data_IF_685040675489
#
_entry.id   IF_685040675489
#
_cell.length_a   1.000
_cell.length_b   1.000
_cell.length_c   1.000
_cell.angle_alpha   90.00
_cell.angle_beta   90.00
_cell.angle_gamma   90.00
#
_symmetry.space_group_name_H-M   'P 1'
#
loop_
_entity.id
_entity.type
_entity.pdbx_description
1 polymer ?
#
# COMPACT_ATOMS: atom_id res chain seq x y z
N UNK A 1 44.40 -12.32 -45.33
CA UNK A 1 44.43 -10.81 -44.45
C UNK A 1 42.90 -11.40 -43.72
N UNK A 2 41.96 -11.84 -43.97
CA UNK A 2 40.72 -12.02 -43.83
C UNK A 2 40.25 -12.94 -42.72
N UNK A 3 41.62 -14.11 -42.76
CA UNK A 3 41.18 -14.79 -41.32
C UNK A 3 41.40 -14.29 -39.76
N UNK A 4 41.83 -12.83 -39.73
CA UNK A 4 41.91 -11.78 -38.61
C UNK A 4 41.24 -11.29 -38.16
N UNK A 5 40.19 -10.80 -39.13
CA UNK A 5 38.88 -9.90 -38.86
C UNK A 5 37.35 -11.47 -38.13
N UNK A 6 37.50 -12.15 -38.49
CA UNK A 6 36.54 -13.25 -38.28
C UNK A 6 36.90 -13.52 -36.36
N UNK A 7 37.89 -13.93 -36.00
CA UNK A 7 38.76 -13.77 -34.55
C UNK A 7 38.86 -12.86 -33.84
N UNK A 8 38.43 -11.62 -34.17
CA UNK A 8 38.36 -10.30 -33.67
C UNK A 8 36.51 -10.03 -33.15
N UNK A 9 35.84 -10.78 -34.58
CA UNK A 9 34.38 -10.51 -34.24
C UNK A 9 33.73 -11.65 -33.44
N UNK A 10 34.57 -12.93 -32.91
CA UNK A 10 34.10 -13.47 -32.42
C UNK A 10 34.17 -13.25 -30.54
N UNK A 11 35.61 -12.53 -30.38
CA UNK A 11 36.16 -12.26 -28.95
C UNK A 11 35.37 -10.88 -28.71
N UNK A 12 34.99 -9.77 -29.62
CA UNK A 12 33.92 -8.88 -29.13
C UNK A 12 32.88 -8.92 -28.67
N UNK A 13 32.22 -10.05 -29.12
CA UNK A 13 31.08 -10.28 -28.93
C UNK A 13 30.73 -10.99 -27.11
N UNK A 14 32.14 -11.98 -27.26
CA UNK A 14 32.37 -12.73 -25.69
C UNK A 14 32.25 -11.67 -24.20
N UNK A 15 32.94 -10.80 -24.89
CA UNK A 15 33.64 -9.86 -23.70
C UNK A 15 32.15 -8.57 -23.37
N UNK A 16 31.40 -8.31 -24.27
CA UNK A 16 30.03 -7.60 -24.40
C UNK A 16 28.71 -8.41 -23.50
N UNK A 17 28.33 -9.46 -23.72
CA UNK A 17 28.27 -10.47 -23.15
C UNK A 17 28.21 -10.23 -21.63
N UNK A 18 29.56 -10.52 -21.52
CA UNK A 18 30.05 -10.61 -19.78
C UNK A 18 29.50 -9.69 -19.23
N UNK A 19 30.02 -8.03 -19.77
CA UNK A 19 29.43 -7.37 -19.49
C UNK A 19 28.38 -6.70 -19.11
N UNK A 20 27.56 -7.13 -19.87
CA UNK A 20 25.55 -6.94 -20.26
C UNK A 20 25.35 -7.90 -18.52
N UNK A 21 25.60 -8.89 -18.88
CA UNK A 21 25.06 -10.31 -17.40
C UNK A 21 25.41 -9.28 -16.14
N UNK A 22 26.88 -8.80 -16.11
CA UNK A 22 27.23 -8.20 -14.54
C UNK A 22 26.29 -6.91 -14.23
N UNK A 23 26.24 -6.16 -15.71
CA UNK A 23 25.06 -4.90 -15.65
C UNK A 23 23.85 -5.19 -15.39
N UNK A 24 22.97 -6.16 -15.77
CA UNK A 24 21.96 -6.55 -15.58
C UNK A 24 22.05 -7.12 -14.12
N UNK A 25 23.00 -7.44 -13.47
CA UNK A 25 23.22 -8.01 -12.05
C UNK A 25 22.84 -6.88 -11.14
N UNK A 26 23.67 -6.04 -11.25
CA UNK A 26 23.86 -5.32 -10.48
C UNK A 26 22.42 -3.80 -10.69
N UNK A 27 21.97 -3.60 -11.71
CA UNK A 27 20.47 -3.27 -12.07
C UNK A 27 19.36 -4.14 -11.20
N UNK A 28 19.25 -5.18 -11.03
CA UNK A 28 18.30 -6.01 -10.04
C UNK A 28 18.05 -5.89 -8.71
N UNK A 29 19.65 -6.29 -8.30
CA UNK A 29 20.06 -5.71 -6.52
C UNK A 29 19.48 -4.15 -6.77
N UNK A 30 19.76 -2.99 -7.41
CA UNK A 30 19.29 -1.74 -7.22
C UNK A 30 17.41 -1.77 -7.07
N UNK A 31 16.92 -2.09 -7.72
CA UNK A 31 15.57 -2.61 -8.34
C UNK A 31 15.19 -3.23 -6.40
N UNK A 32 15.78 -4.53 -6.37
CA UNK A 32 15.31 -5.26 -5.45
C UNK A 32 15.30 -4.39 -3.77
N UNK A 33 16.89 -3.16 -3.86
CA UNK A 33 16.43 -2.56 -2.59
C UNK A 33 15.62 -2.00 -2.79
N UNK A 34 15.11 -1.25 -3.55
CA UNK A 34 14.11 0.04 -3.68
C UNK A 34 12.87 -1.28 -2.88
N UNK A 35 12.55 -1.83 -4.03
CA UNK A 35 11.24 -2.90 -3.59
C UNK A 35 10.95 -3.49 -2.27
N UNK A 36 12.10 -3.74 -1.77
CA UNK A 36 12.08 -4.35 -0.53
C UNK A 36 11.74 -2.99 0.57
N UNK A 37 12.01 -2.22 0.74
CA UNK A 37 11.58 -1.23 1.24
C UNK A 37 10.55 -0.72 0.73
N UNK A 38 9.96 -1.09 -0.20
CA UNK A 38 8.67 -0.21 -0.57
C UNK A 38 7.51 -1.78 0.26
N UNK A 39 7.60 -2.67 -0.27
CA UNK A 39 6.92 -3.74 0.11
C UNK A 39 7.07 -3.54 1.78
N UNK A 40 8.10 -3.39 2.68
CA UNK A 40 7.98 -3.98 3.82
C UNK A 40 7.43 -2.57 4.39
N UNK A 41 7.44 -1.20 3.91
CA UNK A 41 6.98 -0.04 4.57
C UNK A 41 5.29 -0.22 4.23
N UNK A 42 4.72 -0.91 2.84
CA UNK A 42 3.37 -0.92 2.75
C UNK A 42 2.93 -1.81 3.96
N UNK A 43 2.93 -2.91 3.64
CA UNK A 43 2.75 -3.86 4.96
C UNK A 43 3.09 -3.84 6.32
N UNK A 44 3.98 -2.83 6.49
CA UNK A 44 4.31 -2.48 8.16
C UNK A 44 5.19 -3.77 8.64
N UNK A 45 5.66 -4.33 7.79
CA UNK A 45 6.58 -5.49 8.34
C UNK A 45 7.89 -5.94 7.56
N UNK A 46 8.92 -5.65 8.18
CA UNK A 46 10.24 -5.67 7.73
C UNK A 46 10.98 -7.66 7.48
N UNK A 47 9.85 -8.58 8.20
CA UNK A 47 10.13 -9.69 8.23
C UNK A 47 9.29 -10.50 7.36
N UNK A 48 8.21 -10.15 6.52
CA UNK A 48 7.21 -10.79 5.85
C UNK A 48 7.59 -11.80 4.72
N UNK A 49 7.59 -12.78 4.94
CA UNK A 49 7.44 -13.77 4.22
C UNK A 49 7.81 -13.81 2.72
N UNK A 50 6.80 -13.57 2.15
CA UNK A 50 6.36 -12.91 1.26
C UNK A 50 7.53 -11.96 0.38
N UNK A 51 7.80 -11.08 1.26
CA UNK A 51 8.96 -10.05 0.81
C UNK A 51 10.39 -10.52 0.48
N UNK A 52 10.47 -11.37 1.90
CA UNK A 52 12.11 -11.57 2.18
C UNK A 52 12.09 -12.83 0.73
N UNK A 53 11.17 -13.76 0.66
CA UNK A 53 11.48 -15.16 -0.44
C UNK A 53 11.79 -14.17 -1.69
N UNK A 54 10.97 -13.28 -2.02
CA UNK A 54 11.55 -12.15 -3.40
C UNK A 54 13.04 -11.99 -3.53
N UNK A 55 13.04 -11.10 -2.30
CA UNK A 55 14.15 -10.64 -2.42
C UNK A 55 15.24 -11.61 -2.40
N UNK A 56 15.20 -12.88 -1.85
CA UNK A 56 16.53 -13.79 -1.77
C UNK A 56 16.51 -14.50 -2.91
N UNK A 57 15.13 -14.84 -4.09
CA UNK A 57 15.68 -14.87 -5.49
C UNK A 57 16.17 -14.07 -6.41
N UNK A 58 16.19 -12.89 -5.90
CA UNK A 58 16.46 -11.72 -6.54
C UNK A 58 17.57 -11.85 -6.56
N UNK A 59 18.37 -11.88 -5.07
CA UNK A 59 19.94 -11.90 -5.43
C UNK A 59 20.38 -13.01 -5.26
N UNK A 60 19.69 -14.07 -5.42
CA UNK A 60 20.60 -15.42 -6.05
C UNK A 60 20.53 -15.69 -7.36
N UNK A 61 19.54 -15.26 -8.33
CA UNK A 61 19.60 -14.33 -9.59
C UNK A 61 21.11 -13.85 -9.86
N UNK A 62 20.87 -12.59 -9.37
CA UNK A 62 22.13 -11.31 -9.79
C UNK A 62 23.27 -11.85 -9.16
N UNK A 63 23.21 -12.66 -8.20
CA UNK A 63 24.96 -13.15 -7.59
C UNK A 63 25.05 -14.16 -9.15
N UNK A 64 24.33 -15.31 -9.37
CA UNK A 64 24.52 -16.17 -10.99
C UNK A 64 24.96 -15.55 -11.98
N UNK A 65 24.12 -14.21 -11.98
CA UNK A 65 24.57 -13.43 -13.21
C UNK A 65 25.67 -12.59 -12.93
N UNK A 66 26.15 -11.68 -12.45
CA UNK A 66 27.56 -11.30 -11.84
C UNK A 66 28.63 -12.27 -11.75
N UNK A 67 28.35 -13.64 -11.05
CA UNK A 67 29.43 -14.63 -10.97
C UNK A 67 29.47 -15.22 -12.46
N UNK A 68 28.87 -15.63 -12.75
CA UNK A 68 28.94 -16.08 -14.44
C UNK A 68 29.52 -15.28 -15.13
N UNK A 69 28.98 -14.09 -15.18
CA UNK A 69 29.83 -12.97 -16.35
C UNK A 69 31.53 -12.34 -15.88
N UNK A 70 31.63 -12.97 -14.63
CA UNK A 70 33.40 -12.94 -14.15
C UNK A 70 34.21 -14.30 -14.12
N UNK A 71 33.79 -15.16 -14.60
CA UNK A 71 34.01 -16.58 -14.44
C UNK A 71 33.30 -17.56 -15.26
N UNK A 72 33.08 -17.99 -16.49
CA UNK A 72 32.30 -19.36 -16.77
C UNK A 72 32.85 -20.57 -16.65
N UNK A 73 33.92 -20.58 -16.29
CA UNK A 73 34.54 -22.40 -15.99
C UNK A 73 34.86 -22.41 -14.57
N UNK A 74 34.56 -22.07 -13.71
CA UNK A 74 34.52 -21.92 -12.45
C UNK A 74 33.16 -21.88 -11.32
N UNK A 75 31.85 -21.70 -11.93
CA UNK A 75 30.62 -21.06 -11.43
C UNK A 75 30.16 -22.66 -11.13
N UNK A 76 30.46 -23.55 -10.22
CA UNK A 76 29.52 -24.59 -9.88
C UNK A 76 28.67 -24.12 -7.91
N UNK A 77 27.88 -24.11 -8.14
CA UNK A 77 27.31 -23.67 -7.37
C UNK A 77 27.23 -24.08 -6.03
N UNK A 78 28.47 -25.33 -5.79
CA UNK A 78 29.41 -25.76 -4.15
C UNK A 78 30.91 -24.90 -4.03
N UNK A 79 31.15 -23.94 -5.25
CA UNK A 79 32.14 -23.21 -5.25
C UNK A 79 32.47 -22.14 -3.67
N UNK A 80 33.32 -21.92 -3.22
CA UNK A 80 33.77 -20.80 -2.50
C UNK A 80 33.81 -19.55 -3.27
N UNK A 81 33.71 -19.50 -4.05
CA UNK A 81 33.36 -18.68 -5.27
C UNK A 81 32.12 -18.15 -5.47
N UNK A 82 30.75 -18.74 -5.55
CA UNK A 82 30.07 -18.63 -5.16
C UNK A 82 29.55 -17.83 -3.77
N UNK A 83 29.82 -18.22 -2.72
CA UNK A 83 29.67 -17.19 -1.40
C UNK A 83 30.23 -16.00 -1.66
N UNK A 84 31.41 -16.19 -2.48
CA UNK A 84 31.74 -14.50 -2.11
C UNK A 84 30.91 -13.46 -2.68
N UNK A 85 30.59 -14.01 -4.24
CA UNK A 85 30.01 -13.08 -5.27
C UNK A 85 28.69 -12.60 -4.58
N UNK A 86 27.96 -13.86 -3.62
CA UNK A 86 26.99 -13.73 -2.79
C UNK A 86 26.96 -12.57 -1.80
N UNK A 87 28.21 -12.21 -1.01
CA UNK A 87 28.58 -11.46 -0.05
C UNK A 87 28.57 -9.92 -0.50
N UNK A 88 29.32 -10.11 -2.15
CA UNK A 88 29.16 -8.53 -2.88
C UNK A 88 28.07 -8.54 -3.20
N UNK A 89 26.87 -9.15 -3.28
CA UNK A 89 25.35 -8.84 -4.17
C UNK A 89 24.60 -8.86 -2.49
N UNK A 90 25.20 -9.40 -1.70
CA UNK A 90 24.45 -8.73 -0.54
C UNK A 90 24.80 -7.38 0.21
N UNK A 91 26.00 -7.40 0.18
CA UNK A 91 26.24 -5.99 0.75
C UNK A 91 25.77 -4.71 -0.25
N UNK A 92 25.77 -4.97 -1.72
CA UNK A 92 25.35 -3.92 -2.19
C UNK A 92 23.86 -4.05 -2.19
N UNK A 93 22.92 -4.79 -2.04
CA UNK A 93 21.81 -4.78 -1.74
C UNK A 93 21.30 -4.27 -0.44
N UNK A 94 22.14 -4.23 0.36
CA UNK A 94 22.15 -3.73 2.04
C UNK A 94 22.73 -1.90 1.74
N UNK A 95 23.28 -1.74 0.94
CA UNK A 95 23.87 -0.16 0.52
C UNK A 95 22.35 0.05 0.15
N UNK A 96 22.17 -0.44 -1.05
CA UNK A 96 20.55 0.22 -1.34
C UNK A 96 19.74 0.20 -0.94
N UNK A 97 19.06 -0.67 0.05
CA UNK A 97 18.42 -0.55 1.15
C UNK A 97 18.32 0.58 1.89
N UNK A 98 19.58 0.42 2.31
CA UNK A 98 19.56 1.49 3.23
C UNK A 98 19.62 3.43 2.89
N UNK A 99 20.32 3.24 1.36
CA UNK A 99 20.13 4.58 1.14
C UNK A 99 18.58 4.94 0.72
N UNK A 100 17.94 3.66 0.26
CA UNK A 100 16.59 4.04 0.05
C UNK A 100 15.72 4.01 1.23
N UNK A 101 16.28 3.92 2.53
CA UNK A 101 15.64 3.47 3.17
C UNK A 101 15.72 5.37 3.78
N UNK A 102 17.19 5.79 3.92
CA UNK A 102 17.34 7.54 4.05
C UNK A 102 16.30 8.01 3.30
N UNK A 103 16.69 7.90 1.81
CA UNK A 103 16.05 8.15 1.26
C UNK A 103 14.33 8.62 1.11
N UNK A 104 14.02 7.20 1.39
CA UNK A 104 12.02 7.41 2.11
C UNK A 104 11.99 8.29 3.41
N UNK A 105 12.86 8.27 4.21
CA UNK A 105 13.01 9.21 5.32
C UNK A 105 12.79 10.58 4.76
N UNK A 106 12.78 11.17 3.47
CA UNK A 106 12.00 11.97 2.53
C UNK A 106 11.25 12.99 3.95
N UNK A 107 11.61 14.20 3.49
CA UNK A 107 10.79 15.06 4.41
C UNK A 107 8.75 14.81 4.55
N UNK A 108 8.85 13.98 5.50
CA UNK A 108 7.26 13.85 5.00
C UNK A 108 6.83 15.33 5.26
N UNK A 109 5.32 15.50 4.55
CA UNK A 109 4.46 16.38 4.22
C UNK A 109 4.56 16.56 5.64
N UNK A 110 4.96 17.58 6.62
CA UNK A 110 4.84 17.98 7.73
C UNK A 110 3.30 19.03 7.88
N UNK A 111 3.07 19.16 8.63
CA UNK A 111 1.93 20.04 8.79
C UNK A 111 1.88 20.06 10.38
N UNK A 112 1.73 21.55 10.71
CA UNK A 112 2.02 22.12 12.16
C UNK A 112 0.56 21.82 12.42
N UNK A 113 -0.39 21.22 14.02
CA UNK A 113 -1.50 21.15 13.64
C UNK A 113 -1.78 21.21 15.51
N UNK A 114 -2.31 22.35 15.40
CA UNK A 114 -2.38 22.73 17.36
C UNK A 114 -1.05 22.90 18.15
N UNK A 115 -0.13 22.91 17.37
CA UNK A 115 1.67 23.05 18.05
C UNK A 115 2.25 21.80 18.07
N UNK A 116 1.73 20.53 17.19
CA UNK A 116 2.48 19.17 17.08
C UNK A 116 2.46 19.30 15.59
N UNK A 117 3.54 18.75 15.42
CA UNK A 117 4.41 18.65 13.89
C UNK A 117 3.79 17.41 13.31
N UNK A 118 3.32 17.42 12.28
CA UNK A 118 2.71 15.55 12.54
C UNK A 118 3.18 15.57 10.80
N UNK A 119 3.65 14.27 10.67
CA UNK A 119 3.97 13.83 8.97
C UNK A 119 3.02 13.37 8.25
N UNK A 120 1.75 14.06 7.74
CA UNK A 120 0.60 13.68 7.44
C UNK A 120 1.08 12.29 6.14
N UNK A 121 2.13 12.36 5.13
CA UNK A 121 2.34 11.47 4.33
C UNK A 121 1.67 10.21 3.99
N UNK A 122 2.20 9.37 4.97
CA UNK A 122 1.63 8.17 5.34
C UNK A 122 -0.19 7.89 5.51
N UNK A 123 -0.60 9.22 5.98
CA UNK A 123 -2.31 9.34 5.49
C UNK A 123 -2.58 9.68 4.65
N UNK A 124 -1.79 10.34 3.58
CA UNK A 124 -2.11 10.92 2.31
C UNK A 124 -2.60 9.63 1.75
N UNK A 125 -0.88 8.97 1.55
CA UNK A 125 -1.17 8.01 0.55
C UNK A 125 -1.53 6.66 1.13
N UNK A 126 -2.15 6.43 2.09
CA UNK A 126 -3.13 5.15 2.76
C UNK A 126 -4.75 5.68 1.86
N UNK A 127 -4.89 6.70 1.80
CA UNK A 127 -6.26 7.33 1.50
C UNK A 127 -6.43 6.97 -0.10
N UNK A 128 -5.65 7.20 -0.60
CA UNK A 128 -5.72 6.81 -1.99
C UNK A 128 -6.73 6.09 -2.60
N UNK A 129 -7.30 5.13 -1.97
CA UNK A 129 -8.27 4.34 -2.80
C UNK A 129 -9.78 4.78 -2.26
N UNK A 130 -9.93 5.70 -1.51
CA UNK A 130 -11.29 6.11 -1.09
C UNK A 130 -10.90 7.40 -1.76
N UNK A 131 -10.46 8.50 -1.37
CA UNK A 131 -10.24 9.77 -1.84
C UNK A 131 -8.78 9.77 -2.79
N UNK A 132 -9.91 10.01 -4.73
CA UNK A 132 -8.89 10.05 -5.39
C UNK A 132 -7.91 11.36 -5.39
N UNK A 133 -8.65 12.60 -5.26
CA UNK A 133 -7.68 13.74 -5.09
C UNK A 133 -6.82 13.80 -4.15
N UNK A 134 -5.63 14.21 -4.05
CA UNK A 134 -4.57 14.64 -3.49
C UNK A 134 -4.11 15.40 -2.33
N UNK A 135 -5.67 16.39 -2.83
CA UNK A 135 -5.45 17.60 -2.34
C UNK A 135 -6.97 17.57 -1.33
N UNK A 136 -7.58 16.99 -1.90
CA UNK A 136 -8.72 16.55 -0.85
C UNK A 136 -8.55 15.32 0.09
N UNK A 137 -7.23 13.99 0.36
CA UNK A 137 -6.31 13.52 1.36
C UNK A 137 -5.67 14.28 1.95
N UNK A 138 -5.10 15.22 1.81
CA UNK A 138 -4.37 16.06 2.88
C UNK A 138 -5.31 17.14 3.54
N UNK A 139 -6.42 17.76 3.06
CA UNK A 139 -7.75 18.17 3.93
C UNK A 139 -8.27 17.24 4.90
N UNK A 140 -8.58 15.46 4.84
CA UNK A 140 -9.01 15.11 5.31
C UNK A 140 -7.96 14.30 6.67
N UNK A 141 -6.99 14.17 5.96
CA UNK A 141 -5.59 13.69 7.27
C UNK A 141 -5.64 15.01 8.29
N UNK A 142 -5.19 16.29 7.73
CA UNK A 142 -4.99 17.64 8.67
C UNK A 142 -6.64 17.72 9.86
N UNK A 143 -7.66 17.27 8.95
CA UNK A 143 -8.95 17.29 10.01
C UNK A 143 -9.30 16.83 10.55
N UNK A 144 -8.52 15.37 10.21
CA UNK A 144 -8.69 13.95 11.33
C UNK A 144 -7.56 14.42 12.54
N UNK A 145 -6.32 14.59 12.35
CA UNK A 145 -5.36 15.44 13.42
C UNK A 145 -5.56 16.20 13.96
N UNK A 146 -6.69 17.17 13.89
CA UNK A 146 -7.09 18.79 14.00
C UNK A 146 -7.95 18.12 15.26
N UNK A 147 -9.21 17.35 14.95
CA UNK A 147 -9.92 16.83 15.65
C UNK A 147 -9.14 15.92 16.92
N UNK A 148 -8.35 15.41 16.99
CA UNK A 148 -7.49 14.63 17.96
C UNK A 148 -6.85 15.48 18.64
N UNK A 149 -6.45 16.05 18.08
CA UNK A 149 -5.23 17.43 18.70
C UNK A 149 -5.83 18.61 19.57
N UNK A 150 -7.20 18.70 19.18
CA UNK A 150 -8.40 19.40 20.06
C UNK A 150 -8.41 18.71 21.44
N UNK A 151 -8.61 17.58 21.41
CA UNK A 151 -8.77 16.54 22.61
C UNK A 151 -7.69 16.78 23.46
N UNK A 152 -7.53 17.46 24.46
CA UNK A 152 -6.16 17.26 25.34
C UNK A 152 -5.44 16.50 26.46
N UNK A 153 -6.69 16.02 26.00
CA UNK A 153 -6.07 14.13 27.08
C UNK A 153 -5.63 13.27 25.43
N UNK A 154 -5.86 13.77 24.40
CA UNK A 154 -5.93 12.56 23.79
C UNK A 154 -4.39 13.02 22.72
N UNK A 155 -4.20 14.60 22.48
CA UNK A 155 -3.09 15.56 22.21
C UNK A 155 -1.34 14.68 22.79
N UNK A 156 -2.02 15.15 24.53
CA UNK A 156 -1.20 14.22 25.33
C UNK A 156 -0.46 12.84 25.16
N UNK A 157 -2.27 12.21 24.99
CA UNK A 157 -1.17 10.59 25.01
C UNK A 157 -0.80 10.19 23.86
N UNK A 158 -1.42 10.89 22.79
CA UNK A 158 -0.82 10.71 21.34
C UNK A 158 0.45 11.16 20.99
N UNK A 159 0.69 12.45 21.02
CA UNK A 159 1.67 13.27 20.98
C UNK A 159 2.90 12.76 20.38
N UNK A 160 3.72 11.71 20.89
CA UNK A 160 5.08 11.26 20.70
C UNK A 160 4.50 10.58 19.61
N UNK A 161 3.89 9.92 19.37
CA UNK A 161 3.31 8.63 17.79
C UNK A 161 2.78 9.20 17.00
N UNK A 162 2.02 10.74 17.26
CA UNK A 162 1.63 11.66 16.17
C UNK A 162 2.91 12.15 15.45
N UNK A 163 3.87 12.48 16.16
CA UNK A 163 5.15 13.48 15.82
C UNK A 163 6.22 12.31 15.19
N UNK A 164 6.02 10.98 15.78
CA UNK A 164 6.85 9.97 15.19
C UNK A 164 6.47 9.24 13.74
N UNK A 165 5.65 9.53 13.17
CA UNK A 165 5.09 8.62 11.82
C UNK A 165 4.30 8.10 12.18
N UNK A 166 3.86 7.84 13.31
CA UNK A 166 3.14 6.67 13.90
C UNK A 166 1.34 6.83 13.87
N UNK A 167 1.39 8.23 13.12
CA UNK A 167 -0.22 8.84 12.90
C UNK A 167 -1.41 7.96 12.73
N UNK A 168 -0.81 7.36 11.50
CA UNK A 168 -1.99 5.88 10.77
C UNK A 168 -2.10 4.86 11.91
N UNK A 169 -1.52 4.53 12.99
CA UNK A 169 -1.80 3.75 13.62
C UNK A 169 -2.89 4.24 15.21
N UNK A 170 -2.59 5.39 15.34
CA UNK A 170 -3.29 6.37 16.67
C UNK A 170 -4.82 6.07 15.39
N UNK A 171 -5.22 6.65 14.44
CA UNK A 171 -6.35 6.92 13.56
C UNK A 171 -7.18 5.29 13.64
N UNK A 172 -6.54 4.14 13.69
CA UNK A 172 -6.53 2.77 13.70
C UNK A 172 -7.22 2.53 15.48
N UNK A 173 -6.50 2.86 16.18
CA UNK A 173 -6.79 2.93 17.56
C UNK A 173 -8.26 3.32 18.26
N UNK A 174 -8.34 4.67 17.51
CA UNK A 174 -9.44 5.68 17.41
C UNK A 174 -10.86 5.38 17.17
N UNK A 175 -10.38 4.34 15.59
CA UNK A 175 -11.86 3.77 14.95
C UNK A 175 -13.08 3.81 15.44
N UNK A 176 -13.01 3.44 16.69
CA UNK A 176 -14.50 3.17 16.99
C UNK A 176 -15.14 4.64 17.71
N UNK A 177 -13.95 5.04 17.87
CA UNK A 177 -14.42 6.62 18.47
C UNK A 177 -14.30 7.34 16.99
N UNK A 178 -14.70 7.26 16.22
CA UNK A 178 -14.82 8.12 15.06
C UNK A 178 -16.15 9.15 15.23
N UNK A 179 -17.07 8.37 15.13
CA UNK A 179 -17.97 9.15 15.43
C UNK A 179 -18.44 10.33 16.06
N UNK A 180 -17.93 9.97 17.65
CA UNK A 180 -17.67 11.09 18.42
C UNK A 180 -16.86 12.00 19.11
N UNK A 181 -15.65 11.78 17.88
CA UNK A 181 -14.61 12.45 17.88
C UNK A 181 -15.26 13.58 16.23
N UNK A 182 -15.70 13.44 15.53
CA UNK A 182 -16.45 14.08 14.65
C UNK A 182 -15.12 13.76 13.33
N UNK A 183 -14.88 12.50 13.51
CA UNK A 183 -13.40 12.85 12.34
C UNK A 183 -14.42 12.42 10.79
N UNK A 184 -15.49 11.31 11.32
CA UNK A 184 -16.53 11.12 9.90
C UNK A 184 -16.85 12.16 9.54
N UNK A 185 -16.94 13.61 10.02
CA UNK A 185 -17.40 14.68 9.09
C UNK A 185 -16.00 15.09 8.40
N UNK A 186 -14.74 15.05 8.46
CA UNK A 186 -13.92 14.90 8.02
C UNK A 186 -13.56 14.31 6.69
N UNK A 187 -14.04 13.13 6.37
CA UNK A 187 -14.47 12.64 4.98
C UNK A 187 -15.42 13.42 4.36
N UNK A 188 -16.39 13.61 5.10
CA UNK A 188 -17.42 14.04 4.30
C UNK A 188 -17.44 15.59 3.74
N UNK A 189 -16.60 16.57 4.71
CA UNK A 189 -16.12 17.78 4.09
C UNK A 189 -14.82 17.71 2.75
N UNK A 190 -14.36 16.69 2.67
CA UNK A 190 -13.59 16.43 1.79
C UNK A 190 -13.66 16.67 0.42
N UNK A 191 -15.16 16.56 -0.13
CA UNK A 191 -15.82 16.43 -1.31
C UNK A 191 -16.03 15.13 -2.11
N UNK A 192 -16.03 14.40 -1.32
CA UNK A 192 -16.10 12.82 -1.55
C UNK A 192 -17.31 12.62 -2.29
N UNK A 193 -17.41 11.97 -3.68
CA UNK A 193 -18.67 11.68 -4.66
C UNK A 193 -18.61 9.75 -4.65
N UNK A 194 -19.21 9.55 -4.99
CA UNK A 194 -19.68 8.15 -5.39
C UNK A 194 -18.62 7.79 -6.42
N UNK A 195 -17.70 6.91 -6.25
CA UNK A 195 -16.52 5.78 -7.13
C UNK A 195 -17.03 4.30 -7.14
N UNK A 196 -16.64 3.79 -7.99
CA UNK A 196 -16.24 2.39 -8.50
C UNK A 196 -16.12 1.79 -7.04
N UNK A 197 -14.82 2.15 -6.55
CA UNK A 197 -14.16 1.67 -5.68
C UNK A 197 -14.67 1.57 -4.04
N UNK A 198 -15.34 3.16 -3.98
CA UNK A 198 -16.26 3.06 -2.94
C UNK A 198 -17.51 2.06 -3.00
N UNK A 199 -18.32 1.96 -4.14
CA UNK A 199 -19.25 1.05 -4.48
C UNK A 199 -19.32 -0.15 -4.13
N UNK A 200 -17.71 -0.44 -4.89
CA UNK A 200 -17.64 -1.80 -4.55
C UNK A 200 -16.99 -2.80 -3.01
N UNK A 201 -16.44 -1.20 -2.27
CA UNK A 201 -15.97 -1.62 -0.55
C UNK A 201 -17.13 -1.72 0.18
N UNK A 202 -18.51 -1.30 0.06
CA UNK A 202 -19.71 -1.28 0.19
C UNK A 202 -20.53 -2.80 -0.40
N UNK A 203 -20.51 -3.21 -1.10
CA UNK A 203 -21.14 -4.24 -1.75
C UNK A 203 -20.31 -5.29 -1.20
N UNK A 204 -18.80 -5.34 -0.98
CA UNK A 204 -17.72 -6.16 -0.37
C UNK A 204 -18.24 -6.68 0.74
N UNK A 205 -18.38 -5.27 1.80
CA UNK A 205 -18.60 -5.37 3.46
C UNK A 205 -19.90 -5.86 3.12
N UNK A 206 -21.15 -5.54 2.47
CA UNK A 206 -22.53 -5.86 3.08
C UNK A 206 -22.62 -7.84 2.74
N UNK A 207 -21.98 -7.97 1.64
CA UNK A 207 -21.96 -9.41 1.56
C UNK A 207 -21.00 -10.02 2.22
N UNK A 208 -20.16 -9.90 2.95
CA UNK A 208 -19.71 -10.29 4.22
C UNK A 208 -20.08 -10.32 5.60
N UNK A 209 -21.39 -8.99 5.49
CA UNK A 209 -22.01 -9.40 6.76
C UNK A 209 -23.23 -10.59 6.79
N UNK A 210 -23.59 -10.63 5.47
CA UNK A 210 -25.21 -11.59 4.93
C UNK A 210 -24.62 -12.96 5.29
N UNK A 211 -23.58 -13.12 3.98
CA UNK A 211 -23.57 -14.78 3.78
C UNK A 211 -23.13 -15.17 5.09
N UNK A 212 -24.02 -16.13 5.09
CA UNK A 212 -23.86 -17.29 6.21
C UNK A 212 -25.08 -16.61 7.06
N UNK A 213 -25.65 -15.73 6.78
CA UNK A 213 -27.07 -15.82 7.52
C UNK A 213 -28.41 -15.91 7.19
N UNK A 214 -29.24 -16.39 8.12
CA UNK A 214 -30.84 -16.37 8.01
C UNK A 214 -31.19 -15.42 6.09
N UNK A 215 -30.96 -14.67 6.75
CA UNK A 215 -30.90 -13.66 5.09
C UNK A 215 -30.47 -13.78 4.03
N UNK A 216 -29.61 -15.01 3.88
CA UNK A 216 -29.13 -15.29 3.04
C UNK A 216 -30.01 -17.05 2.15
N UNK A 217 -30.56 -17.30 3.20
CA UNK A 217 -31.63 -18.69 2.99
C UNK A 217 -32.63 -18.21 2.37
N UNK A 218 -33.05 -17.04 2.47
CA UNK A 218 -34.85 -16.19 2.09
C UNK A 218 -34.66 -15.66 0.99
N UNK A 219 -33.17 -14.83 0.67
CA UNK A 219 -33.01 -13.73 0.01
C UNK A 219 -31.47 -13.85 -1.22
N UNK A 220 -31.35 -13.60 -2.64
CA UNK A 220 -30.17 -13.84 -2.93
C UNK A 220 -29.25 -12.26 -2.48
N UNK A 221 -28.44 -12.51 -1.86
CA UNK A 221 -27.25 -11.65 -1.34
C UNK A 221 -26.83 -10.84 -2.66
N UNK A 222 -26.21 -11.37 -3.35
CA UNK A 222 -25.75 -10.72 -4.70
C UNK A 222 -27.04 -9.89 -5.35
N UNK A 223 -28.26 -9.80 -5.77
CA UNK A 223 -29.08 -8.96 -5.72
C UNK A 223 -29.82 -8.32 -5.24
N UNK A 224 -29.68 -8.40 -3.45
CA UNK A 224 -29.99 -7.35 -2.65
C UNK A 224 -29.01 -6.52 -2.65
N UNK A 225 -27.70 -6.54 -2.60
CA UNK A 225 -26.47 -5.63 -2.41
C UNK A 225 -26.66 -4.86 -3.20
N UNK A 226 -26.69 -5.69 -5.08
CA UNK A 226 -26.47 -4.27 -6.28
C UNK A 226 -27.71 -3.84 -5.85
N UNK A 227 -28.98 -3.98 -5.48
CA UNK A 227 -30.07 -3.40 -5.50
C UNK A 227 -29.59 -1.93 -4.58
N UNK A 228 -28.98 -2.44 -3.08
CA UNK A 228 -28.88 -1.41 -2.32
C UNK A 228 -27.73 -0.11 -2.76
N UNK A 229 -27.00 -0.10 -3.34
CA UNK A 229 -25.74 0.05 -3.85
C UNK A 229 -26.39 1.24 -5.21
N UNK A 230 -26.93 0.34 -5.80
CA UNK A 230 -28.31 1.09 -6.91
C UNK A 230 -29.10 2.12 -6.17
N UNK A 231 -29.61 1.84 -5.40
CA UNK A 231 -30.62 3.32 -4.53
C UNK A 231 -29.99 4.24 -3.97
N UNK A 232 -28.69 3.49 -3.17
CA UNK A 232 -28.09 4.60 -2.52
C UNK A 232 -27.24 5.62 -3.26
N UNK A 233 -26.80 5.05 -4.68
CA UNK A 233 -26.11 6.26 -5.50
C UNK A 233 -26.91 7.44 -6.21
N UNK A 234 -28.32 6.72 -5.95
CA UNK A 234 -29.16 8.02 -6.26
C UNK A 234 -29.29 9.28 -5.07
N UNK A 235 -28.53 8.92 -4.07
CA UNK A 235 -28.51 10.02 -2.91
C UNK A 235 -26.67 10.34 -2.63
N UNK A 236 -26.72 11.53 -2.26
CA UNK A 236 -25.13 12.57 -2.25
C UNK A 236 -24.43 11.59 -1.35
N UNK A 237 -23.59 10.70 -1.50
CA UNK A 237 -22.75 10.12 -0.70
C UNK A 237 -22.26 10.55 1.05
N UNK A 238 -22.00 11.83 0.89
CA UNK A 238 -22.27 12.36 1.99
C UNK A 238 -23.87 12.37 3.01
N UNK A 239 -24.95 12.14 2.25
CA UNK A 239 -26.06 12.06 2.98
C UNK A 239 -26.11 10.61 3.32
N UNK A 240 -25.74 9.99 2.57
CA UNK A 240 -25.53 8.56 3.05
C UNK A 240 -24.34 7.98 3.89
N UNK A 241 -23.67 8.36 4.04
CA UNK A 241 -22.49 8.19 4.99
C UNK A 241 -22.44 9.65 6.51
N UNK A 242 -23.72 10.31 6.30
CA UNK A 242 -24.41 11.01 7.30
C UNK A 242 -24.36 10.05 8.69
N UNK A 243 -24.42 10.83 10.09
CA UNK A 243 -24.70 10.00 11.05
C UNK A 243 -26.46 9.99 11.03
N UNK A 244 -27.28 9.09 11.25
CA UNK A 244 -28.46 8.51 11.49
C UNK A 244 -28.93 8.24 9.99
N UNK A 245 -28.26 8.20 8.92
CA UNK A 245 -29.04 7.87 7.58
C UNK A 245 -29.42 6.45 7.65
N UNK A 246 -28.43 5.54 8.35
CA UNK A 246 -29.20 4.12 8.42
C UNK A 246 -30.38 3.97 8.69
N UNK A 247 -30.99 4.99 9.82
CA UNK A 247 -32.16 4.88 10.45
C UNK A 247 -33.34 5.78 10.05
N UNK A 248 -32.76 6.73 8.79
CA UNK A 248 -33.65 7.37 7.86
C UNK A 248 -34.72 6.98 7.64
N UNK A 249 -35.89 7.16 7.29
CA UNK A 249 -36.91 6.87 6.87
C UNK A 249 -36.97 6.52 5.05
N UNK A 250 -35.72 7.34 4.79
CA UNK A 250 -34.70 6.82 3.18
C UNK A 250 -33.98 5.63 3.36
N UNK A 251 -33.49 5.38 4.03
CA UNK A 251 -32.58 4.22 4.02
C UNK A 251 -33.44 3.00 4.26
N UNK A 252 -34.32 3.20 5.41
CA UNK A 252 -35.58 2.33 5.80
C UNK A 252 -36.63 1.46 4.24
N UNK A 253 -36.59 2.59 3.56
CA UNK A 253 -37.00 2.03 2.57
C UNK A 253 -36.75 1.91 1.89
N UNK A 254 -35.27 1.94 1.66
CA UNK A 254 -34.40 1.34 0.24
C UNK A 254 -34.21 0.09 0.80
N UNK A 255 -34.17 -0.22 2.16
CA UNK A 255 -33.81 -1.62 2.93
C UNK A 255 -34.76 -2.93 2.99
N UNK A 256 -36.18 -2.08 2.79
CA UNK A 256 -37.42 -2.77 2.93
C UNK A 256 -37.23 -3.17 1.24
N UNK A 257 -37.45 -2.44 -0.06
CA UNK A 257 -37.92 -2.10 -1.14
C UNK A 257 -36.39 -3.35 -2.11
N UNK A 258 -35.42 -2.93 -1.28
CA UNK A 258 -34.37 -4.41 -1.98
C UNK A 258 -34.78 -5.51 -1.40
N UNK A 259 -35.00 -6.02 -0.02
CA UNK A 259 -35.27 -7.34 -0.11
C UNK A 259 -36.13 -7.56 0.08
N UNK A 260 -37.56 -7.44 -0.43
CA UNK A 260 -38.53 -7.77 -1.01
C UNK A 260 -38.22 -8.05 -2.66
N UNK A 261 -37.52 -7.22 -3.39
CA UNK A 261 -36.94 -7.34 -4.65
C UNK A 261 -35.77 -8.77 -4.66
N UNK A 262 -35.48 -8.71 -3.62
CA UNK A 262 -33.94 -10.14 -3.72
C UNK A 262 -34.76 -11.67 -3.38
N UNK A 263 -35.58 -11.74 -3.09
CA UNK A 263 -36.89 -12.56 -2.72
C UNK A 263 -35.88 -13.63 -3.42
N UNK A 264 -36.18 -15.03 -3.00
CA UNK A 264 -35.70 -16.56 -4.06
C UNK A 264 -37.31 -16.93 -3.81
#
# INVERSE_FOLDING_TARGET
MELFSLLLQGKTSTITLKRFKIAIGFFLLLGAGGEYIEGSTQVGSWINPGIITGVVLVLLLSTWLIGSGFSKDRFAFKSLILLRYFAISFGVFVLVAVFNLLAKASPGQYVDINGLRIPIKRCVDGNRRIIPDEKSREAYCVCAFEKITNNPELKEKYKARLEDNKATEVLQELESQFGTLGIRDCLLSSGINWTAPIADAMIRNWKKELTGTEFEQTNDVNKYCDCLIGEYQKFPLREVAAEGFGESAASIRVVQACAEASRK
#
